data_IF_117719629304
#
_entry.id   IF_117719629304
#
_cell.length_a   1.000
_cell.length_b   1.000
_cell.length_c   1.000
_cell.angle_alpha   90.00
_cell.angle_beta   90.00
_cell.angle_gamma   90.00
#
_symmetry.space_group_name_H-M   'P 1'
#
loop_
_entity.id
_entity.type
_entity.pdbx_description
1 polymer ?
#
# COMPACT_ATOMS: atom_id res chain seq x y z
N UNK A 1 2.81 15.20 7.44
CA UNK A 1 2.12 14.90 6.78
C UNK A 1 1.04 13.51 6.25
N UNK A 2 0.08 13.66 5.83
CA UNK A 2 -0.53 12.55 6.35
C UNK A 2 -0.62 11.48 4.73
N UNK A 3 -0.38 10.36 5.13
CA UNK A 3 -0.59 9.45 3.60
C UNK A 3 -1.94 8.48 3.94
N UNK A 4 -2.56 8.19 2.81
CA UNK A 4 -3.78 6.87 2.81
C UNK A 4 -2.75 6.03 1.53
N UNK A 5 -3.10 4.76 1.86
CA UNK A 5 -2.72 3.79 1.19
C UNK A 5 -3.60 3.13 0.08
N UNK A 6 -3.95 2.47 -0.63
CA UNK A 6 -4.09 1.03 -1.28
C UNK A 6 -3.52 0.29 -1.89
N UNK A 7 -4.10 -0.90 -1.61
CA UNK A 7 -3.30 -2.58 -2.08
C UNK A 7 -4.46 -3.29 -2.23
N UNK A 8 -4.10 -3.54 -3.72
CA UNK A 8 -4.82 -4.43 -4.93
C UNK A 8 -3.86 -5.47 -4.61
N UNK A 9 -4.62 -6.35 -4.36
CA UNK A 9 -4.02 -8.30 -4.04
C UNK A 9 -4.38 -8.39 -5.37
N UNK A 10 -3.02 -9.28 -5.98
CA UNK A 10 -3.50 -10.12 -6.71
C UNK A 10 -2.95 -12.11 -6.62
N UNK A 11 -2.80 -12.68 -7.32
CA UNK A 11 -2.69 -14.13 -7.33
C UNK A 11 -1.06 -14.13 -6.11
N UNK A 12 0.03 -13.91 -6.78
CA UNK A 12 1.16 -13.76 -6.46
C UNK A 12 2.05 -12.48 -6.14
N UNK A 13 1.35 -11.42 -6.24
CA UNK A 13 1.45 -9.87 -5.96
C UNK A 13 0.90 -9.04 -5.72
N UNK A 14 1.02 -7.94 -5.10
CA UNK A 14 -0.06 -6.68 -5.02
C UNK A 14 0.85 -5.50 -5.59
N UNK A 15 0.14 -4.62 -5.92
CA UNK A 15 0.35 -3.07 -6.06
C UNK A 15 0.08 -1.69 -4.73
N UNK A 16 0.82 -1.44 -4.44
CA UNK A 16 0.65 -0.71 -3.00
C UNK A 16 0.98 0.53 -3.74
N UNK A 17 0.13 1.74 -3.26
CA UNK A 17 0.09 2.85 -3.16
C UNK A 17 -0.08 3.80 -2.58
N UNK A 18 0.64 4.91 -2.18
CA UNK A 18 0.63 6.06 -1.26
C UNK A 18 0.29 7.70 -1.72
N UNK A 19 -0.64 8.02 -1.05
CA UNK A 19 -1.21 8.85 -1.99
C UNK A 19 -0.97 9.95 -0.42
N UNK A 20 -1.05 11.40 -0.76
CA UNK A 20 -1.15 12.47 0.00
C UNK A 20 -2.33 12.97 0.33
N UNK A 21 -2.39 14.37 1.14
CA UNK A 21 -3.73 14.93 1.35
C UNK A 21 -4.43 15.25 -0.08
N UNK A 22 -3.49 15.63 -1.08
CA UNK A 22 -3.83 16.72 -2.25
C UNK A 22 -3.65 15.30 -3.19
N UNK A 23 -3.69 14.01 -2.88
CA UNK A 23 -4.23 13.08 -4.00
C UNK A 23 -2.93 12.85 -5.04
N UNK A 24 -1.90 13.28 -4.74
CA UNK A 24 -0.39 13.19 -5.04
C UNK A 24 0.00 11.93 -4.76
N UNK A 25 0.57 11.22 -5.87
CA UNK A 25 1.49 9.76 -5.29
C UNK A 25 2.84 9.96 -5.37
N UNK A 26 3.03 9.48 -3.62
CA UNK A 26 3.96 9.49 -3.10
C UNK A 26 5.21 8.25 -2.92
N UNK A 27 4.14 7.35 -3.48
CA UNK A 27 4.78 5.73 -3.50
C UNK A 27 3.96 4.76 -4.46
N UNK A 28 4.31 4.45 -5.08
CA UNK A 28 3.41 2.80 -5.71
C UNK A 28 4.21 1.72 -6.14
N UNK A 29 4.41 0.69 -5.96
CA UNK A 29 5.30 -0.37 -5.87
C UNK A 29 4.38 -2.03 -6.29
N UNK A 30 5.26 -2.67 -6.67
CA UNK A 30 4.54 -3.79 -7.21
C UNK A 30 5.32 -4.73 -6.18
N UNK A 31 4.80 -5.59 -5.16
CA UNK A 31 5.40 -6.10 -4.25
C UNK A 31 4.88 -7.95 -4.47
N UNK A 32 5.38 -8.53 -3.95
CA UNK A 32 5.32 -10.23 -3.50
C UNK A 32 4.54 -9.50 -2.08
N UNK A 33 3.50 -11.02 -2.15
CA UNK A 33 2.33 -11.36 -1.13
C UNK A 33 3.02 -11.89 -0.17
N UNK A 34 4.07 -10.60 0.88
CA UNK A 34 4.68 -11.09 2.09
C UNK A 34 4.66 -10.02 2.34
N UNK A 35 4.38 -10.51 4.03
CA UNK A 35 3.48 -9.51 4.89
C UNK A 35 5.51 -8.87 5.37
N UNK A 36 6.18 -9.20 5.39
CA UNK A 36 7.46 -8.64 6.28
C UNK A 36 8.06 -7.90 5.35
N UNK A 37 8.01 -8.18 3.46
CA UNK A 37 8.72 -7.38 2.92
C UNK A 37 7.61 -5.74 2.71
N UNK A 38 6.59 -6.37 2.65
CA UNK A 38 5.23 -4.82 2.63
C UNK A 38 5.80 -3.81 4.04
N UNK A 39 6.07 -4.81 4.72
CA UNK A 39 6.36 -3.76 6.19
C UNK A 39 7.63 -2.65 5.95
N UNK A 40 8.62 -3.90 5.67
CA UNK A 40 9.54 -3.33 5.39
C UNK A 40 10.10 -1.83 4.08
N UNK A 41 8.77 -2.19 3.29
CA UNK A 41 8.99 -1.34 2.32
C UNK A 41 8.06 -0.21 2.64
N UNK A 42 6.91 0.01 3.39
CA UNK A 42 6.23 1.04 4.05
C UNK A 42 7.07 1.19 5.46
N UNK A 43 7.67 0.76 5.88
CA UNK A 43 7.95 1.42 7.35
C UNK A 43 8.90 2.77 7.38
N UNK A 44 9.59 3.58 6.41
CA UNK A 44 9.39 4.84 6.08
C UNK A 44 8.43 5.79 5.75
N UNK A 45 7.37 5.06 5.82
CA UNK A 45 5.77 5.49 5.96
C UNK A 45 4.80 5.68 6.92
N UNK A 46 5.82 4.93 7.82
CA UNK A 46 4.35 3.87 8.58
C UNK A 46 3.90 5.23 9.72
N UNK A 47 4.83 5.87 9.80
CA UNK A 47 4.34 7.65 11.38
C UNK A 47 3.32 7.98 10.08
N UNK A 48 3.26 8.72 8.82
CA UNK A 48 2.21 9.54 8.31
C UNK A 48 1.12 8.28 7.53
N UNK A 49 0.92 7.29 7.49
CA UNK A 49 0.14 6.62 7.04
C UNK A 49 -0.94 6.52 8.00
N UNK A 50 -2.28 6.99 7.56
CA UNK A 50 -3.99 7.27 8.46
C UNK A 50 -4.54 5.60 8.12
N UNK A 51 -4.20 5.28 6.94
CA UNK A 51 -5.20 4.10 6.95
C UNK A 51 -4.98 3.23 5.86
N UNK A 52 -4.76 2.47 5.43
CA UNK A 52 -4.57 1.39 4.15
C UNK A 52 -5.80 0.77 4.17
N UNK A 53 -6.71 0.54 2.55
CA UNK A 53 -7.87 -0.11 1.90
C UNK A 53 -7.05 -1.16 1.03
N UNK A 54 -7.79 -2.07 1.56
CA UNK A 54 -7.37 -3.23 0.61
C UNK A 54 -8.54 -3.98 -0.25
N UNK A 55 -7.56 -4.03 -1.13
CA UNK A 55 -8.98 -4.81 -2.40
C UNK A 55 -8.10 -6.48 -2.76
N UNK A 56 -8.94 -7.10 -2.60
CA UNK A 56 -9.12 -8.48 -3.17
C UNK A 56 -10.25 -8.96 -4.26
N UNK A 57 -9.33 -9.15 -5.24
CA UNK A 57 -10.69 -9.86 -6.45
C UNK A 57 -10.95 -11.51 -5.86
N UNK A 58 -10.25 -12.05 -5.44
CA UNK A 58 -10.54 -13.22 -4.92
C UNK A 58 -11.36 -13.38 -3.77
N UNK A 59 -11.94 -12.00 -2.90
CA UNK A 59 -12.27 -12.15 -1.87
C UNK A 59 -14.10 -11.85 -2.03
N UNK A 60 -14.47 -12.14 -3.70
CA UNK A 60 -15.77 -11.45 -4.05
C UNK A 60 -16.47 -12.84 -4.20
#
# INVERSE_FOLDING_TARGET
>A
MKLYGAMDLHSNNNVTVLIDENDQVVCQKRLANDLGLIGEQLSPYASSIEGIAVESPAGR
#
